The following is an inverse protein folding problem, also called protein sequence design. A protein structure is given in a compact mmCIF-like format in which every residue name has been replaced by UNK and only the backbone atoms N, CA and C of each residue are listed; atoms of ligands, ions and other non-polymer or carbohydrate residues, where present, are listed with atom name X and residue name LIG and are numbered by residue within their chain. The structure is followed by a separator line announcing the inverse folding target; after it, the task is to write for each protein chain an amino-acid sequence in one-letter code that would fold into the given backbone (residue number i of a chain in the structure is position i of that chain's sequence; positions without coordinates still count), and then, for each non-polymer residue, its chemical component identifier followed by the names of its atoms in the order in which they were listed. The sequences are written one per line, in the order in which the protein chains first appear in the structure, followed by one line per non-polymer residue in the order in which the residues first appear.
data_IF_690755111695
#
_entry.id   IF_690755111695
#
_cell.length_a   1.000
_cell.length_b   1.000
_cell.length_c   1.000
_cell.angle_alpha   90.00
_cell.angle_beta   90.00
_cell.angle_gamma   90.00
#
_symmetry.space_group_name_H-M   'P 1'
#
loop_
_entity.id
_entity.type
_entity.pdbx_description
1 polymer ?
#
# COMPACT_ATOMS: atom_id res chain seq x y z
N UNK A 1 -38.96 31.50 -19.27
CA UNK A 1 -38.28 31.03 -18.10
C UNK A 1 -36.61 31.65 -18.56
N UNK A 2 -36.38 32.73 -19.48
CA UNK A 2 -34.61 33.22 -19.72
C UNK A 2 -34.61 34.62 -19.28
N UNK A 3 -35.84 35.49 -18.05
CA UNK A 3 -35.66 36.55 -17.70
C UNK A 3 -35.06 36.98 -16.69
N UNK A 4 -34.91 35.92 -15.56
CA UNK A 4 -34.63 36.04 -14.26
C UNK A 4 -33.19 36.00 -13.85
N UNK A 5 -32.15 35.76 -15.13
CA UNK A 5 -30.76 35.64 -14.14
C UNK A 5 -30.03 36.68 -15.66
N UNK A 6 -30.62 38.19 -15.45
CA UNK A 6 -29.27 38.71 -16.38
C UNK A 6 -29.11 40.12 -15.11
N UNK A 7 -27.57 40.81 -15.21
CA UNK A 7 -27.58 41.58 -14.42
C UNK A 7 -26.57 40.96 -12.96
N UNK A 8 -26.26 41.88 -11.96
CA UNK A 8 -25.44 41.61 -11.51
C UNK A 8 -25.51 40.20 -10.46
N UNK A 9 -27.03 39.74 -10.80
CA UNK A 9 -27.04 38.71 -9.56
C UNK A 9 -26.87 37.55 -10.68
N UNK A 10 -26.64 37.44 -11.90
CA UNK A 10 -26.12 36.42 -12.63
C UNK A 10 -24.73 36.52 -12.70
N UNK A 11 -24.41 37.44 -12.35
CA UNK A 11 -22.74 37.74 -12.09
C UNK A 11 -22.35 36.94 -10.73
N UNK A 12 -23.02 37.46 -9.69
CA UNK A 12 -23.23 36.80 -8.08
C UNK A 12 -23.11 35.03 -8.18
N UNK A 13 -23.78 34.50 -8.78
CA UNK A 13 -23.99 33.25 -8.70
C UNK A 13 -22.82 32.66 -9.70
N UNK A 14 -22.51 33.37 -10.72
CA UNK A 14 -21.48 32.24 -11.71
C UNK A 14 -20.03 32.59 -10.56
N UNK A 15 -19.87 33.61 -10.22
CA UNK A 15 -18.77 34.00 -9.10
C UNK A 15 -18.68 32.57 -7.28
N UNK A 16 -19.99 32.60 -7.41
CA UNK A 16 -20.11 31.81 -6.49
C UNK A 16 -20.10 30.39 -7.00
N UNK A 17 -20.69 30.20 -7.83
CA UNK A 17 -20.36 28.68 -8.67
C UNK A 17 -18.81 28.76 -9.11
N UNK A 18 -18.16 29.44 -9.04
CA UNK A 18 -16.49 29.07 -9.75
C UNK A 18 -16.01 28.77 -8.61
N UNK A 19 -16.45 29.89 -7.71
CA UNK A 19 -15.63 29.44 -6.21
C UNK A 19 -15.48 28.46 -5.63
N UNK A 20 -17.14 28.16 -5.78
CA UNK A 20 -17.20 26.47 -5.16
C UNK A 20 -16.74 25.42 -5.55
N UNK A 21 -16.20 25.54 -7.10
CA UNK A 21 -15.69 24.91 -7.33
C UNK A 21 -14.33 24.88 -7.57
N UNK A 22 -13.62 25.73 -7.00
CA UNK A 22 -12.42 25.82 -7.24
C UNK A 22 -12.30 25.60 -5.81
N UNK A 23 -12.72 25.66 -5.08
CA UNK A 23 -12.62 25.25 -3.60
C UNK A 23 -12.51 24.17 -3.49
N UNK A 24 -13.65 23.24 -3.92
CA UNK A 24 -13.20 21.90 -4.06
C UNK A 24 -12.23 21.26 -4.57
N UNK A 25 -11.47 21.74 -5.63
CA UNK A 25 -10.37 21.45 -6.40
C UNK A 25 -9.34 21.53 -5.82
N UNK A 26 -9.14 22.63 -4.78
CA UNK A 26 -7.95 23.23 -3.81
C UNK A 26 -7.98 22.43 -2.89
N UNK A 27 -9.20 22.26 -2.29
CA UNK A 27 -9.02 20.71 -1.09
C UNK A 27 -8.66 19.68 -1.53
N UNK A 28 -9.05 19.09 -2.95
CA UNK A 28 -8.05 18.05 -3.60
C UNK A 28 -6.58 18.18 -3.74
N UNK A 29 -6.07 19.50 -4.59
CA UNK A 29 -5.02 19.55 -4.49
C UNK A 29 -4.36 19.73 -3.25
N UNK A 30 -5.06 20.18 -2.06
CA UNK A 30 -4.24 19.93 -0.61
C UNK A 30 -4.04 18.79 -0.11
N UNK A 31 -4.61 17.56 -0.10
CA UNK A 31 -5.03 16.45 -0.07
C UNK A 31 -3.87 15.21 -0.84
N UNK A 32 -3.77 16.00 -2.26
CA UNK A 32 -2.91 15.32 -3.21
C UNK A 32 -1.49 15.94 -3.26
N UNK A 33 -1.06 16.48 -2.57
CA UNK A 33 0.14 17.04 -2.24
C UNK A 33 0.87 16.52 -0.69
N UNK A 34 -0.50 16.74 0.12
CA UNK A 34 0.33 15.70 1.50
C UNK A 34 0.12 14.22 0.58
N UNK A 35 -0.24 13.90 0.36
CA UNK A 35 0.11 12.47 -0.16
C UNK A 35 1.15 12.44 -0.80
N UNK A 36 2.34 13.35 -1.11
CA UNK A 36 3.53 13.51 -2.18
C UNK A 36 2.75 13.15 -3.92
N UNK A 37 1.68 13.16 -4.06
CA UNK A 37 1.22 12.93 -5.31
C UNK A 37 1.51 14.12 -6.22
N UNK A 38 2.40 14.79 -6.75
CA UNK A 38 2.66 16.10 -7.01
C UNK A 38 1.94 16.47 -8.83
N UNK A 39 1.68 15.42 -9.21
CA UNK A 39 1.38 15.12 -10.51
C UNK A 39 0.04 15.81 -10.48
N UNK A 40 -0.61 14.94 -9.96
CA UNK A 40 -2.33 15.05 -9.35
C UNK A 40 -2.49 17.05 -8.85
N UNK A 41 -1.58 16.80 -7.77
CA UNK A 41 -1.77 18.55 -7.83
C UNK A 41 -1.57 19.34 -8.21
N UNK A 42 -0.35 19.32 -9.19
CA UNK A 42 -0.48 20.43 -9.96
C UNK A 42 -1.50 20.20 -11.27
N UNK A 43 -1.95 19.39 -11.89
CA UNK A 43 -2.98 19.16 -12.87
C UNK A 43 -4.44 19.84 -12.00
N UNK A 44 -4.90 19.60 -10.98
CA UNK A 44 -5.66 20.43 -10.18
C UNK A 44 -5.49 21.80 -9.97
N UNK A 45 -4.27 22.44 -9.53
CA UNK A 45 -4.03 23.76 -9.54
C UNK A 45 -4.18 24.48 -10.97
N UNK A 46 -3.79 23.54 -11.87
CA UNK A 46 -3.67 24.34 -13.53
C UNK A 46 -5.48 24.06 -13.58
N UNK A 47 -6.24 23.14 -13.52
CA UNK A 47 -7.74 23.22 -13.73
C UNK A 47 -8.25 24.57 -12.67
N UNK A 48 -8.06 24.67 -11.64
CA UNK A 48 -8.35 26.17 -11.00
C UNK A 48 -8.17 27.23 -11.29
N UNK A 49 -7.09 27.48 -12.06
CA UNK A 49 -6.36 28.28 -13.21
C UNK A 49 -7.30 28.77 -14.27
N UNK A 50 -7.19 27.54 -14.88
CA UNK A 50 -7.78 27.76 -16.57
C UNK A 50 -9.37 27.73 -15.85
N UNK A 51 -10.36 27.45 -15.52
CA UNK A 51 -11.65 27.87 -14.64
C UNK A 51 -11.21 28.98 -14.17
N UNK A 52 -10.77 29.86 -13.18
CA UNK A 52 -10.85 30.97 -13.07
C UNK A 52 -10.84 32.04 -13.86
N UNK A 53 -9.72 31.82 -14.91
CA UNK A 53 -9.47 32.79 -16.02
C UNK A 53 -10.77 32.69 -17.33
N UNK A 54 -10.64 31.13 -17.50
CA UNK A 54 -12.27 31.37 -18.36
C UNK A 54 -13.53 31.81 -18.18
N UNK A 55 -13.80 31.68 -16.61
CA UNK A 55 -15.17 32.17 -16.24
C UNK A 55 -15.11 33.10 -15.41
N UNK A 56 -13.77 33.60 -15.09
CA UNK A 56 -14.48 35.09 -14.14
C UNK A 56 -13.69 36.31 -15.50
N UNK A 57 -13.34 35.53 -16.34
CA UNK A 57 -12.72 36.95 -17.92
C UNK A 57 -13.26 36.95 -18.43
N UNK A 58 -13.16 37.88 -19.76
CA UNK A 58 -13.93 38.19 -21.11
C UNK A 58 -13.01 36.87 -22.12
N UNK A 59 -13.24 35.65 -21.64
CA UNK A 59 -12.98 34.98 -22.60
C UNK A 59 -14.13 34.71 -23.77
N UNK A 60 -13.79 34.59 -25.07
CA UNK A 60 -14.92 33.98 -26.25
C UNK A 60 -15.89 32.83 -25.39
N UNK A 61 -16.92 32.87 -25.99
CA UNK A 61 -18.04 32.42 -25.22
C UNK A 61 -17.80 30.78 -25.76
N UNK A 62 -17.30 30.17 -26.81
CA UNK A 62 -16.86 28.61 -27.38
C UNK A 62 -15.66 28.11 -26.66
N UNK A 63 -14.79 28.95 -26.03
CA UNK A 63 -13.53 28.42 -24.97
C UNK A 63 -14.34 28.19 -23.66
N UNK A 64 -15.31 28.38 -22.96
CA UNK A 64 -16.14 28.51 -22.05
C UNK A 64 -16.52 27.35 -21.97
N UNK A 65 -17.00 25.96 -22.96
CA UNK A 65 -17.90 25.21 -22.99
C UNK A 65 -16.60 23.99 -23.22
N UNK A 66 -15.21 24.58 -24.49
CA UNK A 66 -14.27 23.94 -24.66
C UNK A 66 -13.26 23.36 -23.42
N UNK A 67 -12.94 24.59 -22.76
CA UNK A 67 -11.70 24.17 -21.19
C UNK A 67 -12.05 23.28 -20.32
N UNK A 68 -13.79 22.95 -19.73
CA UNK A 68 -13.97 22.01 -18.97
C UNK A 68 -14.24 20.69 -19.68
N UNK A 69 -14.25 20.65 -20.89
CA UNK A 69 -14.77 19.27 -21.96
C UNK A 69 -12.96 18.48 -22.14
N UNK A 70 -12.00 19.85 -22.14
CA UNK A 70 -10.52 19.18 -22.15
C UNK A 70 -9.80 19.02 -20.71
N UNK A 71 -10.36 19.63 -19.42
CA UNK A 71 -10.24 19.29 -18.13
C UNK A 71 -10.52 17.79 -18.16
N UNK A 72 -11.78 17.49 -18.41
CA UNK A 72 -12.27 15.98 -18.53
C UNK A 72 -11.69 15.15 -19.62
N UNK A 73 -12.02 15.69 -20.30
CA UNK A 73 -10.79 14.46 -20.83
C UNK A 73 -9.22 14.26 -20.61
N UNK A 74 -8.91 15.45 -20.13
CA UNK A 74 -6.96 15.24 -19.91
C UNK A 74 -7.39 14.16 -18.47
N UNK A 75 -8.26 14.40 -17.80
CA UNK A 75 -8.76 13.56 -16.23
C UNK A 75 -8.55 12.34 -16.53
N UNK A 76 -9.23 12.25 -17.13
CA UNK A 76 -10.32 10.81 -17.31
C UNK A 76 -9.99 9.64 -18.93
N UNK A 77 -9.37 10.39 -19.83
CA UNK A 77 -8.99 9.67 -20.76
C UNK A 77 -7.86 10.28 -21.09
N UNK A 78 -7.00 11.27 -21.21
CA UNK A 78 -5.46 11.21 -21.47
C UNK A 78 -4.59 10.83 -20.26
N UNK A 79 -5.29 10.96 -18.71
CA UNK A 79 -4.46 10.82 -17.62
C UNK A 79 -3.94 9.09 -17.70
N UNK A 80 -5.28 9.03 -17.82
CA UNK A 80 -4.76 7.20 -17.22
C UNK A 80 -4.57 6.76 -18.95
N UNK A 81 -4.40 6.89 -19.52
CA UNK A 81 -3.44 6.45 -20.60
C UNK A 81 -2.33 6.77 -20.50
N UNK A 82 -1.97 7.93 -20.11
CA UNK A 82 0.00 7.78 -19.99
C UNK A 82 0.17 7.36 -18.70
N UNK A 83 -0.63 6.71 -17.87
CA UNK A 83 -0.14 6.18 -17.05
C UNK A 83 0.01 5.31 -16.95
N UNK A 84 -0.90 4.26 -18.10
CA UNK A 84 -1.02 2.95 -18.29
C UNK A 84 0.04 2.41 -19.07
N UNK A 85 0.87 4.09 -19.93
CA UNK A 85 1.80 3.58 -20.71
C UNK A 85 2.90 3.93 -20.06
N UNK A 86 2.97 4.91 -18.86
CA UNK A 86 4.58 4.90 -18.42
C UNK A 86 4.28 3.47 -17.52
N UNK A 87 3.62 2.92 -16.18
CA UNK A 87 3.32 1.81 -16.01
C UNK A 87 4.13 1.12 -16.32
N UNK A 88 3.72 0.63 -18.17
CA UNK A 88 3.99 -0.80 -18.61
C UNK A 88 5.45 -0.65 -19.09
N UNK A 89 6.51 0.65 -18.52
CA UNK A 89 8.10 0.46 -18.62
C UNK A 89 8.41 -0.12 -17.01
N UNK A 90 7.25 -0.29 -16.48
CA UNK A 90 7.71 -1.00 -14.48
C UNK A 90 7.45 -2.43 -15.09
N UNK A 91 7.77 -3.29 -14.13
CA UNK A 91 7.31 -5.17 -13.73
C UNK A 91 6.44 -4.64 -12.49
N UNK A 92 4.91 -4.20 -12.82
CA UNK A 92 3.72 -3.37 -11.85
C UNK A 92 2.97 -4.60 -11.92
N UNK A 93 2.83 -5.28 -10.78
CA UNK A 93 2.35 -6.62 -10.75
C UNK A 93 2.21 -6.69 -8.99
N UNK A 94 0.48 -7.52 -8.89
CA UNK A 94 0.62 -7.88 -7.52
C UNK A 94 1.80 -8.26 -6.67
N UNK A 95 2.10 -7.61 -5.60
CA UNK A 95 3.43 -8.03 -4.98
C UNK A 95 4.83 -7.19 -5.45
N UNK A 96 4.49 -6.15 -6.54
CA UNK A 96 5.31 -5.50 -6.97
C UNK A 96 5.07 -3.66 -6.79
N UNK A 97 4.30 -3.88 -6.06
CA UNK A 97 3.98 -1.97 -6.32
C UNK A 97 4.68 -0.97 -5.38
N UNK A 98 5.41 -1.02 -4.25
CA UNK A 98 6.09 -0.65 -3.44
C UNK A 98 7.74 -0.46 -4.06
N UNK A 99 8.04 0.67 -2.93
CA UNK A 99 9.62 0.90 -3.60
C UNK A 99 10.64 -0.08 -2.74
N UNK A 100 11.74 0.07 -3.43
CA UNK A 100 13.10 -1.12 -2.67
C UNK A 100 12.81 -0.93 -1.42
N UNK A 101 12.96 -0.30 -0.89
CA UNK A 101 13.26 0.27 0.33
C UNK A 101 12.48 -0.35 1.71
N UNK A 102 11.05 -0.08 0.88
CA UNK A 102 10.13 -0.93 1.55
C UNK A 102 9.43 -2.18 1.68
N UNK A 103 10.32 -2.55 0.28
CA UNK A 103 10.57 -4.65 0.36
C UNK A 103 11.48 -5.14 1.07
N UNK A 104 12.82 -4.05 1.62
CA UNK A 104 13.46 -4.43 2.09
C UNK A 104 12.63 -4.56 3.99
N UNK A 105 12.55 -3.86 4.34
CA UNK A 105 11.86 -3.56 5.46
C UNK A 105 10.65 -4.55 5.63
N UNK A 106 10.04 -4.71 4.45
CA UNK A 106 9.20 -5.75 4.84
C UNK A 106 9.40 -7.23 4.55
N UNK A 107 10.41 -7.66 4.00
CA UNK A 107 11.17 -8.97 4.06
C UNK A 107 12.01 -9.31 5.22
N UNK A 108 12.74 -7.73 5.64
CA UNK A 108 12.83 -8.07 7.10
C UNK A 108 12.17 -8.72 8.11
N UNK A 109 10.94 -8.22 8.28
CA UNK A 109 10.15 -8.43 9.30
C UNK A 109 9.63 -9.64 8.76
N UNK A 110 9.06 -9.92 7.68
CA UNK A 110 8.64 -11.21 7.11
C UNK A 110 9.81 -12.35 7.28
N UNK A 111 11.27 -11.67 7.31
CA UNK A 111 12.09 -12.74 7.43
C UNK A 111 12.66 -13.76 8.84
N UNK A 112 11.21 -14.12 9.66
CA UNK A 112 11.55 -15.04 11.28
C UNK A 112 10.59 -15.86 10.86
N UNK A 113 11.38 -16.95 11.49
CA UNK A 113 10.86 -18.79 11.41
C UNK A 113 10.37 -18.64 13.17
N UNK A 114 9.67 -19.48 13.47
CA UNK A 114 9.62 -20.04 14.85
C UNK A 114 10.68 -20.52 15.33
N UNK A 115 11.27 -20.69 16.27
CA UNK A 115 12.52 -21.27 17.17
C UNK A 115 12.84 -22.95 16.62
N UNK A 116 13.56 -23.91 16.87
CA UNK A 116 13.71 -25.08 16.37
C UNK A 116 13.11 -25.59 17.81
N UNK A 117 12.72 -25.13 19.33
CA UNK A 117 11.63 -25.21 20.36
C UNK A 117 10.20 -25.16 20.21
N UNK A 118 9.85 -24.96 19.27
CA UNK A 118 8.70 -24.32 19.12
C UNK A 118 7.70 -24.26 20.32
N UNK A 119 8.00 -23.50 21.38
CA UNK A 119 7.36 -22.65 22.07
C UNK A 119 6.55 -21.96 22.16
N UNK A 120 5.45 -22.09 23.01
CA UNK A 120 4.37 -21.21 22.35
C UNK A 120 3.91 -20.74 23.41
N UNK A 121 3.22 -19.35 23.77
CA UNK A 121 2.57 -19.24 25.06
C UNK A 121 1.54 -18.39 25.08
N UNK A 122 0.70 -18.58 25.38
CA UNK A 122 -0.63 -17.48 25.78
C UNK A 122 -0.26 -16.04 26.57
N UNK A 123 -0.77 -14.78 26.02
CA UNK A 123 0.26 -13.78 26.02
C UNK A 123 -1.27 -12.48 26.27
N UNK A 124 -0.73 -11.75 27.25
CA UNK A 124 -1.83 -10.65 27.53
C UNK A 124 -0.56 -9.42 26.74
N UNK A 125 -1.49 -8.96 26.12
CA UNK A 125 -1.03 -7.53 25.85
C UNK A 125 -0.67 -6.08 27.18
N UNK A 126 0.37 -5.55 26.96
CA UNK A 126 0.10 -4.50 28.24
C UNK A 126 1.47 -3.35 28.01
N UNK A 127 1.82 -2.97 29.14
CA UNK A 127 2.72 -1.65 29.22
C UNK A 127 3.59 -2.31 30.58
N UNK A 128 4.91 -1.88 30.56
CA UNK A 128 5.89 -1.93 31.74
C UNK A 128 6.28 -0.26 31.28
N UNK A 129 6.24 0.80 32.11
CA UNK A 129 6.32 1.81 32.36
C UNK A 129 6.07 2.82 31.23
N UNK A 130 5.07 2.12 30.74
CA UNK A 130 4.64 2.93 29.46
C UNK A 130 5.22 2.24 28.48
N UNK A 131 5.79 1.21 28.27
CA UNK A 131 7.05 0.87 26.91
C UNK A 131 6.37 -0.43 26.96
N UNK A 132 5.99 -0.82 25.22
CA UNK A 132 5.48 -2.33 25.40
C UNK A 132 6.01 -3.45 25.90
N UNK A 133 4.67 -4.13 26.37
CA UNK A 133 5.06 -5.27 26.50
C UNK A 133 4.27 -6.71 26.74
N UNK A 134 4.50 -7.86 26.69
CA UNK A 134 3.80 -8.97 26.93
C UNK A 134 4.36 -9.71 28.24
N UNK A 135 2.56 -10.15 28.94
CA UNK A 135 2.35 -11.25 29.94
C UNK A 135 2.69 -12.53 29.37
N UNK A 136 3.71 -13.13 29.36
CA UNK A 136 3.53 -14.54 29.16
C UNK A 136 3.18 -15.80 30.08
N UNK A 137 2.38 -16.72 29.38
CA UNK A 137 2.00 -17.74 30.13
C UNK A 137 2.50 -19.17 28.86
N UNK A 138 3.38 -19.98 30.07
CA UNK A 138 2.74 -21.31 29.32
C UNK A 138 1.99 -22.22 30.73
N UNK A 139 0.92 -22.89 30.28
CA UNK A 139 0.01 -23.67 30.70
C UNK A 139 0.41 -25.02 30.86
N UNK A 140 1.40 -25.78 29.62
CA UNK A 140 1.68 -27.22 30.16
C UNK A 140 2.82 -27.32 31.21
N UNK A 141 3.80 -26.41 31.55
CA UNK A 141 4.82 -25.91 32.18
C UNK A 141 4.46 -24.42 32.77
N UNK A 142 4.11 -24.36 34.07
CA UNK A 142 3.78 -23.63 34.75
C UNK A 142 4.55 -22.07 34.37
N UNK A 143 5.19 -21.60 33.83
CA UNK A 143 6.25 -20.92 33.48
C UNK A 143 5.56 -19.43 33.11
N UNK A 144 5.76 -18.54 33.89
CA UNK A 144 5.32 -16.89 33.76
C UNK A 144 6.31 -15.94 33.54
N UNK A 145 6.27 -14.83 32.68
CA UNK A 145 7.42 -13.81 32.76
C UNK A 145 6.92 -12.96 31.79
N UNK A 146 7.39 -11.50 31.80
CA UNK A 146 6.88 -10.43 31.44
C UNK A 146 8.45 -10.06 30.07
N UNK A 147 8.11 -10.17 29.16
CA UNK A 147 8.82 -9.61 28.39
C UNK A 147 8.56 -8.87 27.50
N UNK A 148 9.78 -7.97 27.25
CA UNK A 148 9.63 -6.08 27.03
C UNK A 148 10.60 -6.20 25.64
N UNK A 149 11.16 -5.17 25.29
CA UNK A 149 11.98 -4.74 23.97
C UNK A 149 13.41 -5.48 24.50
N UNK A 150 13.43 -5.17 26.07
CA UNK A 150 15.09 -5.36 26.27
C UNK A 150 15.34 -6.78 27.17
N UNK A 151 14.34 -6.77 27.64
CA UNK A 151 14.23 -8.15 28.57
C UNK A 151 13.30 -8.85 29.02
N UNK A 152 14.01 -10.32 29.58
CA UNK A 152 12.68 -11.31 29.84
C UNK A 152 12.73 -10.99 31.60
N UNK A 153 11.78 -10.82 32.39
CA UNK A 153 11.37 -10.81 33.69
C UNK A 153 10.57 -11.85 34.12
N UNK A 154 11.08 -13.19 34.68
CA UNK A 154 10.87 -14.53 35.21
C UNK A 154 9.90 -14.22 36.15
N UNK A 155 8.19 -14.82 36.44
CA UNK A 155 7.32 -14.08 37.77
C UNK A 155 7.25 -15.61 38.26
N UNK A 156 6.99 -15.63 39.28
CA UNK A 156 5.93 -16.58 40.86
C UNK A 156 4.59 -16.60 40.63
N UNK A 157 3.91 -17.79 40.00
CA UNK A 157 2.38 -18.05 40.33
C UNK A 157 2.23 -16.87 41.24
N UNK A 158 2.66 -17.02 42.59
CA UNK A 158 1.97 -16.73 43.84
C UNK A 158 1.57 -15.44 43.28
N UNK A 159 2.55 -14.11 42.73
CA UNK A 159 2.66 -13.18 42.36
C UNK A 159 1.68 -12.80 41.59
N UNK A 160 0.55 -13.56 40.49
CA UNK A 160 -0.31 -13.33 39.83
C UNK A 160 -1.31 -13.70 39.99
N UNK A 161 -2.44 -12.66 39.29
CA UNK A 161 -3.99 -13.58 38.88
C UNK A 161 -4.07 -14.18 37.62
N UNK A 162 -4.61 -15.14 38.49
CA UNK A 162 -4.66 -16.32 36.87
C UNK A 162 -6.20 -16.02 36.74
N UNK A 163 -6.40 -16.60 35.30
CA UNK A 163 -7.94 -16.92 35.01
C UNK A 163 -8.01 -18.41 35.11
N UNK A 164 -9.04 -18.77 34.62
CA UNK A 164 -9.88 -20.51 35.02
C UNK A 164 -9.13 -21.47 34.25
N UNK A 165 -8.24 -20.65 32.91
CA UNK A 165 -7.37 -21.82 32.29
C UNK A 165 -5.71 -21.73 32.58
N UNK A 166 -6.15 -21.02 33.72
CA UNK A 166 -4.42 -20.53 34.44
C UNK A 166 -3.54 -19.96 33.20
N UNK A 167 -3.94 -19.05 32.77
CA UNK A 167 -3.08 -17.58 31.81
C UNK A 167 -3.07 -16.43 32.90
N UNK A 168 -1.91 -16.10 33.00
CA UNK A 168 -1.75 -14.85 33.54
C UNK A 168 -2.26 -13.74 32.80
N UNK A 169 -3.33 -13.03 34.15
CA UNK A 169 -3.69 -11.60 33.81
C UNK A 169 -3.89 -10.72 34.26
N UNK A 170 -3.14 -10.49 35.36
CA UNK A 170 -2.37 -9.23 36.16
C UNK A 170 -1.20 -10.30 36.60
N UNK A 171 0.36 -8.63 36.43
CA UNK A 171 1.10 -8.84 37.32
C UNK A 171 1.61 -7.60 37.64
N UNK A 172 2.58 -7.79 38.70
CA UNK A 172 3.44 -6.46 39.46
C UNK A 172 4.27 -6.31 38.28
N UNK A 173 3.90 -4.82 38.50
CA UNK A 173 4.59 -3.77 37.26
C UNK A 173 4.08 -4.01 35.72
N UNK A 174 3.08 -4.55 35.10
CA UNK A 174 2.55 -4.59 34.19
C UNK A 174 1.20 -3.85 34.55
N UNK A 175 0.65 -3.28 33.44
CA UNK A 175 -0.26 -2.23 32.69
C UNK A 175 -1.23 -3.51 31.77
N UNK A 176 -2.52 -3.87 31.31
CA UNK A 176 -3.05 -4.97 30.40
C UNK A 176 -3.38 -3.25 29.95
N UNK A 177 -3.48 -3.60 28.74
CA UNK A 177 -4.08 -2.85 27.18
C UNK A 177 -5.75 -3.05 27.66
N UNK A 178 -6.30 -1.97 27.86
CA UNK A 178 -8.05 -1.67 27.87
C UNK A 178 -8.49 -2.01 26.43
N UNK A 179 -9.63 -2.54 26.26
CA UNK A 179 -10.60 -3.10 25.03
C UNK A 179 -10.40 -1.81 24.05
N UNK A 180 -10.06 -0.59 24.66
CA UNK A 180 -10.75 1.04 23.89
C UNK A 180 -8.72 1.11 23.32
N UNK A 181 -7.88 0.34 23.52
CA UNK A 181 -6.51 1.07 23.60
C UNK A 181 -6.16 -0.29 22.62
N UNK A 182 -6.85 -1.55 22.07
CA UNK A 182 -6.76 -2.56 21.14
C UNK A 182 -6.44 -2.08 19.82
N UNK A 183 -7.46 -0.96 19.76
CA UNK A 183 -7.12 -0.04 18.48
C UNK A 183 -6.18 0.16 17.94
N UNK A 184 -5.69 0.69 19.14
CA UNK A 184 -4.19 1.42 18.51
C UNK A 184 -3.24 0.66 19.05
N UNK A 185 -3.13 -0.31 19.42
CA UNK A 185 -1.89 -1.55 19.71
C UNK A 185 -1.56 -1.65 18.95
N UNK A 186 -2.12 -2.18 17.87
CA UNK A 186 -2.22 -2.61 16.21
C UNK A 186 -1.03 -1.97 15.86
N UNK A 187 -0.51 -0.69 15.95
CA UNK A 187 0.49 -0.26 15.30
C UNK A 187 1.62 -0.08 16.06
N UNK A 188 1.38 -0.37 17.90
CA UNK A 188 2.19 -0.51 18.46
C UNK A 188 2.90 -2.42 18.67
N UNK A 189 2.36 -3.04 18.44
CA UNK A 189 2.78 -4.15 19.01
C UNK A 189 2.55 -5.12 17.40
N UNK A 190 2.36 -4.62 16.35
CA UNK A 190 2.72 -5.46 14.90
C UNK A 190 3.75 -5.54 14.61
N UNK A 191 4.78 -6.41 14.78
CA UNK A 191 5.97 -6.61 14.06
C UNK A 191 7.05 -6.25 15.32
N UNK A 192 6.45 -6.41 16.42
CA UNK A 192 7.24 -5.91 17.64
C UNK A 192 8.11 -6.99 18.23
N UNK A 193 8.85 -7.40 18.71
CA UNK A 193 9.83 -8.10 19.07
C UNK A 193 10.02 -8.15 20.28
N UNK A 194 9.58 -9.07 21.26
CA UNK A 194 9.65 -9.49 22.62
C UNK A 194 10.70 -10.04 23.28
N UNK A 195 11.77 -9.48 24.22
CA UNK A 195 13.20 -10.54 24.15
C UNK A 195 12.61 -11.64 24.56
N UNK A 196 13.19 -13.34 24.61
CA UNK A 196 12.91 -13.97 25.38
C UNK A 196 14.02 -14.91 25.96
N UNK A 197 15.61 -14.78 24.90
CA UNK A 197 17.11 -14.89 25.53
C UNK A 197 17.58 -13.98 24.47
N UNK A 198 19.10 -14.42 24.63
CA UNK A 198 20.23 -13.98 23.95
C UNK A 198 19.65 -13.81 22.05
N UNK A 199 19.03 -15.00 21.66
CA UNK A 199 19.06 -15.84 20.75
C UNK A 199 17.58 -15.62 20.33
N UNK A 200 16.70 -15.69 20.96
CA UNK A 200 15.37 -16.08 20.33
C UNK A 200 14.66 -14.51 21.17
N UNK A 201 13.60 -14.34 20.02
CA UNK A 201 12.50 -13.18 20.54
C UNK A 201 11.32 -13.81 20.16
N UNK A 202 10.03 -13.13 20.71
CA UNK A 202 8.61 -13.81 20.94
C UNK A 202 8.55 -13.03 19.80
N UNK A 203 7.68 -13.29 19.13
CA UNK A 203 6.90 -12.91 17.93
C UNK A 203 5.20 -13.15 17.85
N UNK A 204 4.27 -12.10 17.82
CA UNK A 204 3.05 -11.99 18.05
C UNK A 204 2.19 -12.94 16.86
N UNK A 205 1.48 -13.59 17.48
CA UNK A 205 0.95 -14.36 16.48
C UNK A 205 -0.52 -14.03 16.95
N UNK A 206 -1.20 -12.86 16.21
CA UNK A 206 -2.74 -11.66 16.67
C UNK A 206 -2.01 -11.32 17.95
N UNK A 207 -3.40 -11.43 19.04
CA UNK A 207 -3.01 -10.68 20.56
C UNK A 207 -3.54 -11.14 21.66
N UNK A 208 -3.23 -12.87 21.58
CA UNK A 208 -3.28 -13.70 22.47
C UNK A 208 -2.33 -14.85 22.36
N UNK A 209 -1.56 -14.93 21.05
CA UNK A 209 -0.72 -15.75 21.56
C UNK A 209 0.79 -15.53 20.89
N UNK A 210 1.68 -15.64 21.32
CA UNK A 210 3.53 -15.79 21.06
C UNK A 210 3.97 -16.80 20.80
N UNK A 211 4.91 -16.89 19.95
CA UNK A 211 5.55 -18.19 19.66
C UNK A 211 7.11 -17.46 19.47
N UNK A 212 8.15 -18.12 19.97
CA UNK A 212 9.36 -18.06 20.13
C UNK A 212 9.88 -18.49 18.63
N UNK A 213 10.82 -17.26 18.12
CA UNK A 213 11.04 -17.20 16.53
C UNK A 213 12.37 -16.73 16.65
N UNK A 214 12.97 -17.00 15.37
CA UNK A 214 14.17 -16.31 14.94
C UNK A 214 13.90 -15.56 14.01
N UNK A 215 15.05 -14.55 13.97
CA UNK A 215 15.63 -13.93 12.38
C UNK A 215 16.46 -14.70 11.31
N UNK A 216 16.00 -15.09 10.59
CA UNK A 216 16.48 -16.28 9.30
C UNK A 216 17.00 -15.31 8.37
N UNK A 217 16.41 -13.83 7.93
CA UNK A 217 16.70 -13.40 7.27
C UNK A 217 17.62 -12.31 7.67
N UNK A 218 19.21 -11.85 6.70
CA UNK A 218 19.61 -10.41 7.54
C UNK A 218 19.65 -9.90 5.77
N UNK A 219 19.95 -8.34 5.97
CA UNK A 219 20.31 -7.92 5.00
C UNK A 219 21.62 -7.20 4.87
N UNK A 220 21.98 -7.64 3.86
CA UNK A 220 23.48 -7.06 3.79
C UNK A 220 23.47 -5.60 3.10
N UNK A 221 23.66 -4.50 3.12
CA UNK A 221 23.62 -3.18 2.74
C UNK A 221 24.56 -3.38 1.52
N UNK A 222 25.99 -3.26 2.27
CA UNK A 222 26.97 -2.84 1.14
C UNK A 222 27.21 -3.86 -0.05
N UNK A 223 26.54 -5.02 0.01
CA UNK A 223 26.16 -6.18 -1.41
C UNK A 223 24.96 -6.53 -1.70
N UNK A 224 24.27 -5.22 -1.10
CA UNK A 224 22.54 -5.06 -1.53
C UNK A 224 22.02 -6.99 -2.04
N UNK A 225 22.40 -7.48 -0.69
CA UNK A 225 21.52 -8.42 -0.95
C UNK A 225 20.71 -9.23 0.00
N UNK A 226 20.13 -10.32 0.38
CA UNK A 226 19.34 -10.84 1.85
C UNK A 226 20.78 -12.14 1.78
N UNK A 227 20.50 -12.65 3.35
CA UNK A 227 21.68 -13.92 3.21
C UNK A 227 20.74 -14.60 4.65
N UNK A 228 20.02 -16.06 4.01
CA UNK A 228 19.75 -16.77 5.30
C UNK A 228 20.70 -17.00 6.04
N UNK A 229 20.42 -16.49 7.39
CA UNK A 229 21.52 -17.21 8.79
C UNK A 229 21.46 -18.65 8.86
N UNK A 230 20.35 -19.40 8.83
CA UNK A 230 20.15 -20.72 8.99
C UNK A 230 20.68 -21.73 7.91
N UNK A 231 20.95 -21.46 6.61
CA UNK A 231 20.97 -22.46 5.37
C UNK A 231 22.20 -21.67 4.84
N UNK A 232 22.82 -20.60 4.67
CA UNK A 232 23.72 -19.48 4.14
C UNK A 232 23.52 -18.99 3.26
N UNK A 233 22.04 -19.75 2.42
CA UNK A 233 21.65 -19.04 1.20
C UNK A 233 21.59 -17.65 0.94
N UNK A 234 22.08 -17.07 -0.24
CA UNK A 234 22.06 -15.55 -0.67
C UNK A 234 21.27 -15.38 -2.03
N UNK A 235 20.48 -14.09 -1.45
CA UNK A 235 19.33 -14.19 -2.16
C UNK A 235 19.59 -12.47 -2.64
N UNK A 236 19.38 -12.62 -4.58
CA UNK A 236 20.39 -11.25 -4.65
C UNK A 236 19.46 -10.35 -5.41
N UNK A 237 19.64 -8.95 -5.74
CA UNK A 237 18.55 -8.69 -6.40
C UNK A 237 18.63 -9.17 -7.81
N UNK A 238 17.40 -9.54 -8.80
CA UNK A 238 17.24 -9.79 -9.82
C UNK A 238 17.12 -9.23 -11.21
N UNK A 239 16.75 -7.50 -10.44
CA UNK A 239 17.21 -6.74 -11.87
C UNK A 239 15.38 -6.90 -11.92
N UNK A 240 14.61 -7.09 -11.92
CA UNK A 240 12.75 -7.54 -11.56
C UNK A 240 12.47 -7.00 -11.08
N UNK A 241 12.94 -6.69 -9.54
CA UNK A 241 12.43 -6.22 -8.38
C UNK A 241 11.54 -7.30 -7.52
N UNK A 242 12.82 -8.39 -7.59
CA UNK A 242 12.74 -9.27 -6.20
C UNK A 242 14.24 -9.79 -6.00
N UNK A 243 14.06 -9.74 -5.04
CA UNK A 243 15.34 -10.84 -4.31
C UNK A 243 15.40 -12.03 -4.83
N UNK A 244 15.68 -12.88 -4.88
CA UNK A 244 16.19 -14.11 -5.80
C UNK A 244 17.66 -14.97 -5.37
N UNK A 245 17.02 -16.36 -5.15
CA UNK A 245 18.12 -17.07 -4.69
C UNK A 245 19.16 -17.01 -6.01
N UNK A 246 20.35 -17.30 -5.67
CA UNK A 246 21.48 -17.05 -6.80
C UNK A 246 21.69 -18.25 -7.46
N UNK A 247 21.21 -19.28 -7.12
CA UNK A 247 21.34 -20.86 -8.27
C UNK A 247 20.11 -21.08 -8.39
N UNK A 248 18.96 -20.11 -8.11
CA UNK A 248 17.44 -20.80 -8.25
C UNK A 248 17.12 -19.50 -8.49
N UNK A 249 16.64 -18.53 -9.78
CA UNK A 249 16.10 -17.31 -9.90
C UNK A 249 14.32 -17.74 -9.96
N UNK A 250 13.41 -18.82 -9.62
CA UNK A 250 12.37 -18.87 -9.17
C UNK A 250 11.80 -18.78 -7.54
N UNK A 251 13.19 -18.91 -6.93
CA UNK A 251 13.01 -18.58 -5.63
C UNK A 251 12.90 -17.40 -5.16
N UNK A 252 12.27 -16.82 -4.82
CA UNK A 252 12.14 -15.16 -4.59
C UNK A 252 11.37 -15.02 -3.23
N UNK A 253 12.05 -13.65 -2.53
CA UNK A 253 11.38 -13.07 -1.46
C UNK A 253 10.27 -12.01 -1.93
N UNK A 254 9.47 -12.04 -1.07
CA UNK A 254 8.53 -11.09 -1.11
C UNK A 254 8.35 -10.56 0.23
N UNK A 255 7.81 -9.23 0.23
CA UNK A 255 7.10 -9.00 -1.83
C UNK A 255 7.90 -7.98 -2.66
N UNK A 256 8.18 -8.17 -3.88
CA UNK A 256 9.09 -7.31 -4.60
C UNK A 256 8.81 -6.07 -4.46
N UNK A 257 9.42 -5.41 -5.10
CA UNK A 257 9.39 -4.04 -5.58
C UNK A 257 8.90 -3.43 -7.06
N UNK A 258 8.42 -2.01 -7.67
CA UNK A 258 8.55 -1.88 -8.67
C UNK A 258 9.79 -1.74 -9.26
N UNK A 259 10.24 -2.18 -9.91
CA UNK A 259 11.57 -2.21 -10.96
C UNK A 259 11.28 -1.73 -12.41
N UNK A 260 12.09 -0.84 -12.81
CA UNK A 260 11.80 -0.66 -13.99
C UNK A 260 12.61 -1.69 -15.10
N UNK A 261 11.51 -2.24 -16.01
CA UNK A 261 12.08 -3.00 -16.98
C UNK A 261 11.50 -2.60 -18.42
N UNK A 262 11.17 -1.59 -18.85
CA UNK A 262 11.33 -0.49 -19.96
C UNK A 262 10.66 -1.21 -20.96
N UNK A 263 10.94 -1.61 -21.87
CA UNK A 263 10.46 -2.62 -23.14
C UNK A 263 10.40 -4.01 -23.07
N UNK A 264 10.75 -4.37 -22.22
CA UNK A 264 10.18 -6.58 -21.73
C UNK A 264 8.97 -6.79 -22.12
N UNK A 265 7.60 -5.73 -21.58
CA UNK A 265 6.49 -6.22 -21.29
C UNK A 265 6.01 -6.10 -22.77
N UNK A 266 6.11 -5.29 -23.76
CA UNK A 266 6.12 -5.07 -25.24
C UNK A 266 6.79 -6.36 -26.21
N UNK A 267 8.19 -6.68 -25.64
CA UNK A 267 8.81 -7.67 -26.43
C UNK A 267 8.20 -9.09 -25.76
N UNK A 268 7.83 -9.02 -24.82
CA UNK A 268 6.54 -10.34 -24.35
C UNK A 268 5.70 -10.90 -24.89
N UNK A 269 5.12 -9.69 -25.25
CA UNK A 269 4.01 -9.55 -25.76
C UNK A 269 3.54 -10.06 -27.14
N UNK A 270 4.65 -9.83 -27.90
CA UNK A 270 5.20 -10.07 -29.39
C UNK A 270 5.91 -11.49 -29.51
N UNK A 271 6.89 -11.70 -28.15
CA UNK A 271 7.29 -12.88 -27.98
C UNK A 271 6.78 -14.49 -27.81
N UNK A 272 5.97 -14.34 -26.91
CA UNK A 272 5.10 -15.16 -26.37
C UNK A 272 3.65 -15.46 -26.81
N UNK A 273 3.59 -16.60 -27.61
CA UNK A 273 2.43 -17.16 -28.50
C UNK A 273 1.41 -17.00 -27.83
N UNK A 274 1.34 -16.98 -26.15
CA UNK A 274 0.40 -17.65 -25.55
C UNK A 274 -0.80 -16.38 -25.31
N UNK A 275 0.27 -15.30 -25.36
CA UNK A 275 -0.46 -13.91 -25.28
C UNK A 275 -0.78 -13.06 -26.40
N UNK A 276 0.24 -13.54 -27.65
CA UNK A 276 0.05 -12.91 -28.91
C UNK A 276 -0.99 -13.32 -29.38
N UNK A 277 -1.57 -14.36 -29.52
CA UNK A 277 -2.60 -14.89 -30.12
C UNK A 277 -3.83 -14.12 -29.83
N UNK A 278 -4.49 -14.22 -28.79
CA UNK A 278 -5.38 -13.70 -27.90
C UNK A 278 -5.55 -12.19 -28.16
N UNK A 279 -4.28 -11.70 -27.79
CA UNK A 279 -4.10 -10.12 -27.78
C UNK A 279 -4.85 -9.40 -29.29
N UNK A 280 -3.91 -10.24 -30.29
CA UNK A 280 -4.41 -9.70 -31.80
C UNK A 280 -5.27 -10.19 -32.07
N UNK A 281 -6.09 -10.95 -31.79
CA UNK A 281 -7.82 -11.58 -32.06
C UNK A 281 -8.50 -10.13 -31.44
N UNK A 282 -8.52 -10.05 -30.13
CA UNK A 282 -9.33 -8.89 -29.24
C UNK A 282 -9.23 -7.57 -29.75
N UNK A 283 -7.40 -7.38 -30.12
CA UNK A 283 -7.25 -6.09 -31.25
C UNK A 283 -7.99 -5.79 -32.25
N UNK A 284 -8.20 -6.98 -33.36
CA UNK A 284 -8.93 -7.06 -34.84
C UNK A 284 -10.47 -6.85 -34.07
N UNK A 285 -10.44 -7.71 -33.72
CA UNK A 285 -12.44 -7.45 -33.03
C UNK A 285 -12.63 -5.76 -32.43
N UNK A 286 -12.07 -5.36 -31.63
CA UNK A 286 -12.09 -4.25 -31.15
C UNK A 286 -12.15 -3.20 -32.06
N UNK A 287 -11.17 -3.14 -33.25
CA UNK A 287 -11.36 -1.84 -34.41
C UNK A 287 -12.22 -2.35 -35.36
N UNK A 288 -12.31 -3.63 -35.80
CA UNK A 288 -13.73 -4.02 -36.93
C UNK A 288 -15.06 -3.66 -35.47
N UNK A 289 -15.63 -3.49 -34.87
CA UNK A 289 -16.19 -3.48 -33.71
C UNK A 289 -16.37 -1.57 -33.65
N UNK A 290 -15.27 -1.60 -33.51
CA UNK A 290 -15.28 0.43 -33.57
C UNK A 290 -15.63 0.76 -35.27
N UNK A 291 -15.10 0.29 -36.30
CA UNK A 291 -15.34 0.80 -37.31
C UNK A 291 -16.91 0.60 -37.84
N UNK A 292 -17.57 -0.18 -37.14
CA UNK A 292 -18.60 -0.99 -37.93
C UNK A 292 -19.67 0.30 -37.00
N UNK A 293 -19.53 0.06 -35.76
CA UNK A 293 -20.49 0.93 -34.83
C UNK A 293 -20.44 2.34 -35.64
N UNK A 294 -19.13 2.51 -35.65
CA UNK A 294 -19.48 4.23 -36.56
C UNK A 294 -19.94 4.62 -37.94
N UNK A 295 -19.63 3.38 -38.58
CA UNK A 295 -20.15 3.90 -40.25
C UNK A 295 -21.80 3.04 -39.96
N UNK A 296 -22.14 2.86 -39.55
CA UNK A 296 -23.95 2.02 -38.90
C UNK A 296 -24.20 3.31 -38.14
N UNK A 297 -23.85 4.08 -37.31
CA UNK A 297 -24.51 4.94 -36.75
C UNK A 297 -24.72 6.04 -38.01
N UNK A 298 -23.39 6.46 -38.19
CA UNK A 298 -23.63 7.50 -39.24
C UNK A 298 -24.22 7.29 -40.54
N UNK A 299 -24.47 5.83 -41.10
CA UNK A 299 -25.18 5.71 -42.21
C UNK A 299 -26.60 6.02 -41.53
N UNK A 300 -27.37 5.73 -40.26
CA UNK A 300 -28.24 5.78 -40.18
C UNK A 300 -28.62 7.39 -39.69
N UNK A 301 -27.82 7.69 -39.43
CA UNK A 301 -28.11 9.33 -39.03
C UNK A 301 -28.03 10.38 -40.28
N UNK A 302 -27.55 9.52 -41.41
CA UNK A 302 -27.75 10.11 -42.49
C UNK A 302 -29.67 10.16 -43.52
N UNK A 303 -29.97 8.68 -42.53
CA UNK A 303 -31.89 8.28 -43.56
C UNK A 303 -32.58 9.26 -42.63
N UNK A 304 -32.02 9.58 -41.51
CA UNK A 304 -33.22 10.39 -40.38
C UNK A 304 -32.98 12.16 -40.73
#
# INVERSE_FOLDING_TARGET
MSYLIRGKIALFIKVIVVTLFASVLLLLAQSAFAQKEYVIATFLLIAVLLLGLTYLTKISVPLKFFIPGILLLTAFVVGPILYTVAMSGFNYKTGNIISKEEAIVQIKVRGIEPAPSGLTFDIKLGTVEGKPAILASDINTPEYFISTLEERIPLVASSLTLNEYGVAVEAPNFTPLTDSEFSTADKLFTGTRFTFDDQYFIALEGFEAGVVSQQILEFVPEADHFKNLVTGAIYTDNGRGNYALADDKSAILEPGWRAPIWFENYSNIVTDSRVRGPLIRVFIWTVVFALLTVLTTFALGLLL
#
